data_IF_181569286014
#
_entry.id   IF_181569286014
#
_cell.length_a   1.000
_cell.length_b   1.000
_cell.length_c   1.000
_cell.angle_alpha   90.00
_cell.angle_beta   90.00
_cell.angle_gamma   90.00
#
_symmetry.space_group_name_H-M   'P 1'
#
loop_
_entity.id
_entity.type
_entity.pdbx_description
1 polymer ?
#
# COMPACT_ATOMS: atom_id res chain seq x y z
N UNK A 1 18.44 20.31 -2.00
CA UNK A 1 17.66 19.06 -2.81
C UNK A 1 16.05 19.36 -2.74
N UNK A 2 15.26 20.07 -3.79
CA UNK A 2 14.06 20.06 -3.68
C UNK A 2 13.04 19.25 -3.00
N UNK A 3 12.37 19.21 -2.26
CA UNK A 3 11.64 17.74 -1.60
C UNK A 3 10.87 17.43 -2.82
N UNK A 4 10.46 16.37 -2.59
CA UNK A 4 9.93 15.38 -3.73
C UNK A 4 8.29 16.01 -3.80
N UNK A 5 7.21 15.95 -4.23
CA UNK A 5 5.77 16.16 -4.43
C UNK A 5 5.27 15.09 -4.73
N UNK A 6 5.34 13.95 -3.79
CA UNK A 6 4.90 12.58 -3.69
C UNK A 6 2.67 12.75 -4.12
N UNK A 7 2.59 13.71 -3.92
CA UNK A 7 1.26 14.03 -4.02
C UNK A 7 0.96 13.88 -5.74
N UNK A 8 1.72 14.80 -6.52
CA UNK A 8 1.61 15.22 -7.73
C UNK A 8 2.58 13.89 -8.71
N UNK A 9 3.56 13.80 -7.99
CA UNK A 9 4.08 12.39 -8.78
C UNK A 9 3.14 11.10 -9.06
N UNK A 10 2.21 10.77 -7.70
CA UNK A 10 1.46 10.22 -7.98
C UNK A 10 -0.01 10.48 -8.74
N UNK A 11 -0.05 11.31 -8.38
CA UNK A 11 -1.82 11.86 -8.98
C UNK A 11 -1.87 12.26 -10.95
N UNK A 12 -0.43 12.50 -11.23
CA UNK A 12 -0.16 12.14 -12.69
C UNK A 12 -0.35 11.00 -13.29
N UNK A 13 -0.61 9.53 -12.36
CA UNK A 13 -0.42 8.47 -13.21
C UNK A 13 -1.60 7.43 -12.51
N UNK A 14 -2.20 7.88 -11.29
CA UNK A 14 -3.28 6.78 -10.48
C UNK A 14 -3.90 8.12 -10.67
N UNK A 15 -5.23 7.16 -10.31
CA UNK A 15 -6.51 7.63 -9.84
C UNK A 15 -6.05 8.33 -8.33
N UNK A 16 -6.80 9.65 -8.37
CA UNK A 16 -6.85 10.77 -7.38
C UNK A 16 -6.96 9.92 -5.47
N UNK A 17 -7.46 8.78 -5.40
CA UNK A 17 -7.42 7.74 -4.11
C UNK A 17 -6.63 7.27 -3.80
N UNK A 18 -6.29 6.78 -4.76
CA UNK A 18 -4.33 5.78 -4.88
C UNK A 18 -3.69 6.69 -4.76
N UNK A 19 -3.67 7.54 -5.36
CA UNK A 19 -2.54 8.96 -5.64
C UNK A 19 -2.28 9.61 -4.24
N UNK A 20 -3.96 9.84 -3.39
CA UNK A 20 -3.51 10.37 -2.19
C UNK A 20 -2.79 9.20 -0.87
N UNK A 21 -3.32 8.43 -1.17
CA UNK A 21 -3.00 7.20 -0.02
C UNK A 21 -1.20 6.85 -0.64
N UNK A 22 -1.05 6.72 -1.41
CA UNK A 22 0.72 6.05 -2.12
C UNK A 22 1.41 7.55 -1.99
N UNK A 23 0.82 9.09 -1.70
CA UNK A 23 1.49 10.02 -1.55
C UNK A 23 2.01 10.16 -0.12
N UNK A 24 1.05 9.58 1.02
CA UNK A 24 1.66 9.26 2.60
C UNK A 24 2.32 8.78 2.86
N UNK A 25 2.08 7.28 2.16
CA UNK A 25 2.93 6.36 2.33
C UNK A 25 4.40 6.52 2.00
N UNK A 26 4.31 6.87 0.74
CA UNK A 26 6.29 7.56 0.06
C UNK A 26 6.51 8.55 1.37
N UNK A 27 6.05 9.60 2.00
CA UNK A 27 6.62 10.35 2.88
C UNK A 27 7.13 9.58 4.10
N UNK A 28 6.39 8.82 4.37
CA UNK A 28 6.45 7.75 5.89
C UNK A 28 7.75 7.16 5.33
N UNK A 29 8.23 6.67 4.17
CA UNK A 29 9.45 5.67 3.93
C UNK A 29 10.38 6.72 3.54
N UNK A 30 10.54 8.06 3.25
CA UNK A 30 11.88 8.91 3.81
C UNK A 30 12.46 9.21 4.87
N UNK A 31 11.80 8.79 5.76
CA UNK A 31 12.15 8.76 7.37
C UNK A 31 12.77 7.31 8.03
N UNK A 32 13.26 6.32 7.02
CA UNK A 32 13.91 5.16 6.82
C UNK A 32 15.24 5.12 5.58
N UNK A 33 16.10 4.69 6.63
CA UNK A 33 17.22 3.81 5.79
C UNK A 33 17.06 2.54 5.45
N UNK A 34 16.90 2.13 4.23
CA UNK A 34 16.86 0.79 3.90
C UNK A 34 18.08 0.05 3.72
N UNK A 35 18.93 -0.56 4.54
CA UNK A 35 20.14 -1.71 3.62
C UNK A 35 19.77 -2.39 2.87
N UNK A 36 20.85 -1.99 1.71
CA UNK A 36 21.26 -2.93 0.43
C UNK A 36 21.84 -3.99 0.42
N UNK A 37 21.33 -5.20 0.18
CA UNK A 37 20.18 -5.22 -0.76
C UNK A 37 18.48 -5.74 -0.37
N UNK A 38 17.78 -4.64 -0.87
CA UNK A 38 16.30 -4.60 -0.68
C UNK A 38 15.50 -5.00 -1.10
N UNK A 39 14.14 -6.04 -0.65
CA UNK A 39 13.64 -6.34 -1.28
C UNK A 39 11.98 -6.05 -0.88
N UNK A 40 11.38 -5.68 -2.31
CA UNK A 40 9.97 -5.04 -2.20
C UNK A 40 9.00 -6.32 -2.69
N UNK A 41 8.28 -6.53 -1.77
CA UNK A 41 7.43 -7.89 -1.62
C UNK A 41 6.41 -7.31 -1.80
N UNK A 42 5.62 -7.74 -3.11
CA UNK A 42 4.33 -7.28 -3.94
C UNK A 42 4.37 -5.89 -4.43
N UNK A 43 5.81 -5.93 -4.98
CA UNK A 43 6.06 -4.80 -5.92
C UNK A 43 4.85 -4.44 -7.05
N UNK A 44 3.95 -5.29 -6.97
CA UNK A 44 3.40 -4.77 -8.15
C UNK A 44 3.19 -4.22 -9.51
N UNK A 45 3.11 -3.25 -10.09
CA UNK A 45 3.46 -2.70 -11.59
C UNK A 45 5.06 -1.56 -11.13
N UNK A 46 5.39 -1.79 -9.95
CA UNK A 46 6.71 -0.77 -9.54
C UNK A 46 6.48 0.37 -9.71
N UNK A 47 5.46 1.37 -9.78
CA UNK A 47 5.26 2.43 -9.76
C UNK A 47 5.55 2.67 -8.48
N UNK A 48 5.15 2.48 -7.27
CA UNK A 48 5.32 3.06 -5.45
C UNK A 48 7.00 2.56 -5.41
N UNK A 49 7.43 2.07 -6.12
CA UNK A 49 9.26 1.60 -6.10
C UNK A 49 9.83 2.98 -6.94
N UNK A 50 9.58 3.02 -7.51
CA UNK A 50 10.18 4.36 -8.31
C UNK A 50 9.88 5.82 -7.98
N UNK A 51 8.70 5.76 -7.84
CA UNK A 51 8.24 7.28 -6.90
C UNK A 51 8.46 7.40 -5.79
N UNK A 52 9.12 6.26 -4.50
CA UNK A 52 9.40 6.57 -3.50
C UNK A 52 10.67 6.66 -3.34
N UNK A 53 11.43 5.62 -3.79
CA UNK A 53 12.50 5.89 -3.48
C UNK A 53 14.07 6.76 -4.58
N UNK A 54 14.89 7.16 -4.46
CA UNK A 54 15.57 7.86 -4.83
C UNK A 54 16.40 7.17 -5.70
N UNK A 55 16.93 5.96 -5.21
CA UNK A 55 17.66 4.89 -5.62
C UNK A 55 16.28 3.99 -6.27
N UNK A 56 17.10 2.85 -7.50
CA UNK A 56 16.28 1.17 -7.86
C UNK A 56 16.66 0.63 -6.25
N UNK A 57 15.33 -0.16 -6.19
CA UNK A 57 15.82 -1.32 -5.24
C UNK A 57 16.05 -2.70 -5.79
N UNK A 58 16.62 -3.00 -4.92
CA UNK A 58 17.53 -4.20 -5.91
C UNK A 58 16.81 -5.23 -6.37
N UNK A 59 15.81 -5.64 -5.95
CA UNK A 59 14.57 -6.82 -5.84
C UNK A 59 13.20 -6.49 -5.65
N UNK A 60 12.39 -6.48 -6.74
CA UNK A 60 10.68 -6.27 -6.69
C UNK A 60 10.22 -7.49 -7.25
N UNK A 61 9.32 -8.20 -6.11
CA UNK A 61 8.99 -9.85 -6.38
C UNK A 61 7.37 -9.16 -6.39
N UNK A 62 6.80 -10.41 -6.88
CA UNK A 62 5.21 -10.30 -7.22
C UNK A 62 4.92 -11.42 -7.87
N UNK A 63 3.66 -12.20 -7.59
CA UNK A 63 3.45 -13.10 -7.91
C UNK A 63 2.64 -13.39 -9.27
N UNK A 64 2.33 -12.46 -9.91
CA UNK A 64 1.75 -11.94 -11.38
C UNK A 64 1.89 -11.65 -12.73
N UNK A 65 2.08 -12.22 -13.27
CA UNK A 65 3.41 -12.07 -14.77
C UNK A 65 2.92 -10.44 -15.23
N UNK A 66 1.44 -9.97 -15.13
CA UNK A 66 0.97 -8.50 -15.77
C UNK A 66 1.62 -7.64 -15.08
N UNK A 67 1.43 -7.30 -13.85
CA UNK A 67 2.51 -6.39 -12.84
C UNK A 67 3.54 -6.29 -13.27
N UNK A 68 4.72 -7.55 -13.35
CA UNK A 68 5.87 -7.70 -13.06
C UNK A 68 5.98 -7.11 -14.92
N UNK A 69 5.25 -7.32 -16.18
CA UNK A 69 5.79 -7.01 -16.94
C UNK A 69 5.60 -5.22 -16.77
N UNK A 70 4.80 -4.75 -16.46
CA UNK A 70 4.37 -2.98 -16.16
C UNK A 70 5.73 -2.47 -15.01
N UNK A 71 6.17 -3.45 -13.98
CA UNK A 71 7.38 -2.87 -13.34
C UNK A 71 8.29 -2.89 -14.29
N UNK A 72 8.75 -3.78 -15.35
CA UNK A 72 9.71 -3.14 -16.26
C UNK A 72 10.05 -1.88 -16.76
N UNK A 73 8.78 -1.79 -16.76
CA UNK A 73 8.70 -0.35 -18.02
C UNK A 73 9.37 0.76 -17.00
N UNK A 74 8.36 0.72 -15.22
CA UNK A 74 8.69 1.57 -14.69
C UNK A 74 10.18 1.64 -14.37
N UNK A 75 10.97 1.03 -14.20
CA UNK A 75 12.46 0.52 -13.87
C UNK A 75 12.97 1.21 -12.79
N UNK A 76 11.98 0.84 -11.59
CA UNK A 76 12.37 0.79 -9.80
C UNK A 76 13.08 0.16 -9.42
N UNK A 77 13.76 -0.72 -10.13
CA UNK A 77 14.30 -2.20 -9.66
C UNK A 77 15.13 -2.31 -10.42
N UNK A 78 16.17 -3.24 -9.99
CA UNK A 78 17.64 -3.77 -10.78
C UNK A 78 17.11 -5.51 -11.45
N UNK A 79 16.43 -6.31 -10.16
CA UNK A 79 15.74 -7.32 -10.87
C UNK A 79 14.59 -7.51 -10.30
N UNK A 80 13.57 -8.20 -11.09
CA UNK A 80 11.94 -8.44 -10.91
C UNK A 80 11.91 -9.60 -11.19
N UNK A 81 11.44 -10.29 -9.82
CA UNK A 81 10.94 -11.94 -9.89
C UNK A 81 9.47 -11.94 -9.71
N UNK A 82 9.25 -12.71 -10.53
CA UNK A 82 8.02 -13.35 -10.71
C UNK A 82 7.28 -14.65 -9.68
N UNK A 83 7.54 -14.74 -8.26
CA UNK A 83 7.49 -15.69 -7.59
C UNK A 83 6.11 -15.72 -6.29
N UNK A 84 5.50 -16.31 -6.00
CA UNK A 84 5.12 -16.40 -4.29
C UNK A 84 5.86 -16.41 -3.38
N UNK A 85 5.31 -15.34 -2.67
CA UNK A 85 5.94 -14.85 -1.30
C UNK A 85 6.09 -15.64 -0.25
N UNK A 86 5.16 -16.65 -0.34
CA UNK A 86 5.23 -17.45 0.80
C UNK A 86 6.45 -18.72 0.22
N UNK A 87 7.22 -18.99 -0.31
CA UNK A 87 8.25 -19.86 -1.35
C UNK A 87 9.30 -18.68 -2.29
N UNK A 88 9.84 -17.87 -2.11
CA UNK A 88 10.79 -17.50 -2.23
C UNK A 88 12.19 -17.91 -3.17
N UNK A 89 12.15 -17.55 -4.41
CA UNK A 89 13.86 -18.26 -5.14
C UNK A 89 14.89 -17.63 -4.51
N UNK A 90 14.97 -17.54 -3.34
CA UNK A 90 16.45 -16.83 -2.57
C UNK A 90 17.11 -17.42 -1.63
N UNK A 91 18.35 -17.58 -1.60
CA UNK A 91 18.67 -18.66 -0.44
C UNK A 91 18.46 -17.88 0.69
N UNK A 92 18.74 -18.25 2.22
CA UNK A 92 18.64 -17.79 3.30
C UNK A 92 19.41 -16.44 3.28
N UNK A 93 19.13 -15.36 4.55
CA UNK A 93 19.66 -14.22 4.89
C UNK A 93 20.31 -13.20 3.55
N UNK A 94 19.70 -13.45 1.96
CA UNK A 94 19.84 -12.88 1.37
C UNK A 94 19.87 -11.35 1.40
N UNK A 95 19.21 -10.49 2.05
CA UNK A 95 18.61 -9.44 1.65
C UNK A 95 19.13 -8.48 3.34
N UNK A 96 19.18 -7.44 2.97
CA UNK A 96 19.54 -6.71 4.59
C UNK A 96 18.22 -5.75 4.93
N UNK A 97 17.30 -5.50 4.34
CA UNK A 97 15.81 -4.54 4.48
C UNK A 97 14.59 -5.60 3.09
N UNK A 98 13.73 -5.21 4.05
CA UNK A 98 12.14 -5.47 3.03
C UNK A 98 11.68 -4.22 3.06
N UNK A 99 10.25 -4.45 2.13
CA UNK A 99 9.64 -4.01 2.44
C UNK A 99 8.02 -4.41 1.51
N UNK A 100 6.95 -4.36 1.89
CA UNK A 100 5.96 -4.41 1.63
C UNK A 100 4.75 -3.54 1.87
N UNK A 101 4.37 -2.87 0.55
CA UNK A 101 3.18 -1.29 0.75
C UNK A 101 2.07 -1.94 0.22
N UNK A 102 1.00 -2.08 1.40
CA UNK A 102 -0.47 -2.07 1.06
C UNK A 102 -0.58 -3.68 0.32
N UNK A 103 -0.07 -4.71 0.74
CA UNK A 103 -0.04 -6.09 0.12
C UNK A 103 -0.38 -6.52 0.92
N UNK A 104 0.02 -7.06 1.85
CA UNK A 104 0.11 -8.29 2.75
C UNK A 104 -1.70 -8.78 3.58
N UNK A 105 -2.21 -7.40 3.86
CA UNK A 105 -3.79 -7.62 4.19
C UNK A 105 -4.56 -8.29 2.66
N UNK A 106 -4.09 -8.58 1.17
CA UNK A 106 -4.69 -9.12 0.66
C UNK A 106 -4.37 -10.83 0.48
N UNK A 107 -3.28 -11.31 1.33
CA UNK A 107 -2.46 -12.37 1.02
C UNK A 107 -3.18 -13.20 1.85
N UNK A 108 -4.10 -14.39 1.40
CA UNK A 108 -4.62 -15.21 2.81
C UNK A 108 -3.80 -15.78 3.43
N UNK A 109 -2.72 -16.45 3.24
CA UNK A 109 -1.98 -17.33 3.99
C UNK A 109 -0.50 -16.60 4.47
N UNK A 110 -1.02 -15.22 5.00
CA UNK A 110 0.32 -14.08 5.13
C UNK A 110 0.90 -14.88 6.02
N UNK A 111 0.69 -15.34 7.02
CA UNK A 111 1.74 -16.16 7.89
C UNK A 111 2.85 -16.98 7.04
N UNK A 112 2.49 -17.67 6.14
CA UNK A 112 3.23 -18.47 5.06
C UNK A 112 4.55 -17.68 4.95
N UNK A 113 3.86 -16.89 4.39
CA UNK A 113 4.75 -15.33 3.40
C UNK A 113 6.11 -14.61 4.23
N UNK A 114 5.27 -14.40 6.15
CA UNK A 114 6.00 -14.04 6.75
C UNK A 114 7.17 -14.72 7.06
N UNK A 115 6.84 -15.91 7.32
CA UNK A 115 7.98 -17.07 7.62
C UNK A 115 9.29 -16.87 6.63
N UNK A 116 9.05 -17.17 5.44
CA UNK A 116 9.38 -17.38 4.19
C UNK A 116 10.23 -16.20 3.91
N UNK A 117 9.81 -14.86 4.26
CA UNK A 117 10.21 -13.56 4.29
C UNK A 117 11.52 -13.41 5.55
N UNK A 118 11.25 -13.99 6.53
CA UNK A 118 12.22 -13.84 7.89
C UNK A 118 13.41 -14.99 7.30
N UNK A 119 13.09 -16.54 6.29
CA UNK A 119 14.15 -17.08 6.18
C UNK A 119 15.31 -15.91 5.16
N UNK A 120 14.66 -15.07 4.24
CA UNK A 120 15.28 -14.86 2.89
C UNK A 120 16.16 -13.77 3.80
N UNK A 121 15.80 -12.43 4.88
CA UNK A 121 16.25 -11.60 5.58
C UNK A 121 17.40 -11.99 6.29
N UNK A 122 18.26 -11.37 6.31
CA UNK A 122 19.76 -11.58 7.72
C UNK A 122 18.96 -10.83 9.00
N UNK A 123 19.56 -11.56 9.92
CA UNK A 123 19.03 -11.30 11.09
C UNK A 123 19.33 -9.72 11.56
N UNK A 124 18.38 -8.96 12.28
CA UNK A 124 18.98 -7.43 12.75
C UNK A 124 18.13 -6.57 11.11
N UNK A 125 18.05 -7.53 10.28
CA UNK A 125 17.10 -6.30 8.59
C UNK A 125 15.74 -5.83 9.11
N UNK A 126 15.84 -4.50 9.24
CA UNK A 126 14.32 -4.00 9.20
C UNK A 126 13.85 -5.10 8.23
N UNK A 127 12.13 -4.65 8.31
CA UNK A 127 11.27 -4.88 7.38
C UNK A 127 10.05 -3.95 7.68
N UNK A 128 9.55 -3.37 6.65
CA UNK A 128 8.48 -2.03 6.80
C UNK A 128 7.55 -2.56 5.79
N UNK A 129 6.27 -1.96 7.00
CA UNK A 129 5.38 -2.27 5.48
C UNK A 129 3.87 -1.79 6.23
N UNK A 130 2.76 -1.60 4.95
CA UNK A 130 1.65 -1.08 5.71
C UNK A 130 0.62 -1.72 5.12
N UNK A 131 -0.71 -2.01 5.75
CA UNK A 131 -1.80 -1.93 5.70
C UNK A 131 -2.73 -1.39 6.31
N UNK A 132 -3.96 -1.84 5.45
CA UNK A 132 -5.36 -1.28 6.50
C UNK A 132 -5.54 -1.55 8.03
N UNK A 133 -6.30 -1.38 9.10
CA UNK A 133 -6.81 -1.69 10.49
C UNK A 133 -8.26 -1.85 10.06
N UNK A 134 -8.98 -2.01 11.06
CA UNK A 134 -10.26 -2.73 11.36
C UNK A 134 -11.21 -1.53 10.88
N UNK A 135 -10.63 0.14 11.02
CA UNK A 135 -11.74 1.14 11.13
C UNK A 135 -11.36 1.44 9.56
N UNK A 136 -10.84 0.96 8.14
CA UNK A 136 -11.01 1.22 7.00
C UNK A 136 -12.36 0.67 6.37
N UNK A 137 -12.72 -0.61 7.19
CA UNK A 137 -14.16 -0.69 7.11
C UNK A 137 -15.31 0.06 8.07
N UNK A 138 -15.63 -0.05 8.70
CA UNK A 138 -16.10 1.06 9.98
C UNK A 138 -16.16 2.24 9.54
N UNK A 139 -15.24 3.29 9.12
CA UNK A 139 -15.16 4.69 9.04
C UNK A 139 -16.03 4.86 7.35
N UNK A 140 -15.95 3.82 6.82
CA UNK A 140 -16.95 4.18 4.73
C UNK A 140 -18.42 4.96 5.74
N UNK A 141 -18.32 5.81 4.88
CA UNK A 141 -19.88 6.60 4.75
C UNK A 141 -20.62 5.86 4.50
N UNK A 142 -20.85 5.43 3.47
CA UNK A 142 -22.32 4.70 3.13
C UNK A 142 -23.11 3.82 3.68
N UNK A 143 -22.00 3.04 4.47
CA UNK A 143 -23.03 2.30 6.31
C UNK A 143 -23.43 3.23 6.82
N UNK A 144 -22.23 4.19 7.26
CA UNK A 144 -22.62 4.92 8.40
C UNK A 144 -24.31 5.74 8.20
N UNK A 145 -24.34 6.19 6.60
CA UNK A 145 -25.72 6.98 5.88
C UNK A 145 -27.09 6.43 6.20
N UNK A 146 -26.68 5.00 5.98
CA UNK A 146 -27.35 3.85 5.84
C UNK A 146 -28.08 3.70 7.02
N UNK A 147 -27.48 3.19 7.89
CA UNK A 147 -27.67 3.53 9.29
C UNK A 147 -28.83 4.79 9.80
N UNK A 148 -28.52 5.78 9.81
CA UNK A 148 -28.52 6.57 10.05
C UNK A 148 -30.46 6.59 9.62
N UNK A 149 -30.60 6.27 8.25
CA UNK A 149 -31.96 5.91 7.69
C UNK A 149 -32.69 4.27 7.84
N UNK A 150 -31.87 4.12 9.11
CA UNK A 150 -32.57 2.84 9.23
C UNK A 150 -32.32 2.12 8.45
N UNK A 151 -31.39 1.50 7.49
CA UNK A 151 -31.36 0.43 6.58
C UNK A 151 -30.24 -0.38 7.06
N UNK A 152 -29.63 -0.62 8.08
CA UNK A 152 -28.65 -1.66 8.83
C UNK A 152 -28.08 -2.53 7.81
N UNK A 153 -29.15 -2.95 7.64
CA UNK A 153 -29.05 -4.08 6.50
C UNK A 153 -28.27 -4.02 5.33
N UNK A 154 -28.64 -3.11 4.74
CA UNK A 154 -27.98 -2.46 3.46
C UNK A 154 -26.34 -2.18 3.44
N UNK A 155 -26.52 -1.07 4.69
CA UNK A 155 -24.85 -1.19 5.84
C UNK A 155 -24.44 -1.65 5.34
N UNK A 156 -24.42 -3.11 5.84
CA UNK A 156 -23.90 -4.22 6.17
C UNK A 156 -23.28 -5.10 4.87
N UNK A 157 -24.42 -4.88 3.88
CA UNK A 157 -24.27 -5.48 2.63
C UNK A 157 -23.36 -4.75 1.55
N UNK A 158 -23.16 -3.29 1.94
CA UNK A 158 -22.53 -2.68 1.24
C UNK A 158 -21.02 -2.51 1.87
N UNK A 159 -20.52 -3.16 2.82
CA UNK A 159 -19.37 -2.85 3.62
C UNK A 159 -18.80 -4.23 3.03
N UNK A 160 -19.21 -5.28 3.33
CA UNK A 160 -19.21 -7.22 2.28
C UNK A 160 -18.40 -6.56 1.07
N UNK A 161 -19.34 -6.10 0.42
CA UNK A 161 -19.41 -5.51 -1.28
C UNK A 161 -17.88 -5.11 -1.29
N UNK A 162 -17.81 -3.93 -0.52
CA UNK A 162 -16.66 -2.91 -0.35
C UNK A 162 -15.26 -3.65 -0.03
N UNK A 163 -15.28 -4.77 1.04
CA UNK A 163 -14.13 -5.36 1.11
C UNK A 163 -14.21 -6.75 0.54
N UNK A 164 -14.78 -6.96 -0.42
CA UNK A 164 -14.66 -7.96 -1.51
C UNK A 164 -13.51 -7.31 -3.02
N UNK A 165 -14.86 -5.85 -3.44
CA UNK A 165 -14.20 -5.23 -4.02
C UNK A 165 -12.72 -4.75 -3.91
N UNK A 166 -12.20 -4.43 -2.82
CA UNK A 166 -11.04 -4.15 -2.34
C UNK A 166 -10.02 -5.33 -2.25
N UNK A 167 -10.73 -6.21 -1.40
CA UNK A 167 -9.91 -7.73 -1.58
C UNK A 167 -9.36 -7.48 -0.58
N UNK A 168 -9.56 -6.99 0.64
CA UNK A 168 -8.86 -6.64 2.21
C UNK A 168 -9.51 -8.00 2.67
N UNK A 169 -8.67 -9.05 2.73
CA UNK A 169 -8.53 -10.59 3.55
C UNK A 169 -8.83 -10.20 5.55
N UNK A 170 -7.09 -9.04 5.65
CA UNK A 170 -6.54 -8.98 6.73
C UNK A 170 -6.80 -7.19 6.86
N UNK A 171 -7.84 -7.03 7.69
CA UNK A 171 -7.85 -5.89 8.19
C UNK A 171 -8.19 -5.90 9.83
N UNK A 172 -7.13 -6.37 10.52
CA UNK A 172 -6.89 -7.09 12.13
C UNK A 172 -6.04 -5.74 12.76
N UNK A 173 -6.33 -5.64 13.96
CA UNK A 173 -5.34 -4.78 15.12
C UNK A 173 -4.27 -5.07 15.19
N UNK A 174 -2.97 -4.02 15.54
CA UNK A 174 -1.93 -4.53 15.79
C UNK A 174 -1.13 -5.49 16.83
N UNK A 175 -2.10 -6.01 17.56
CA UNK A 175 -1.66 -6.39 18.22
C UNK A 175 -1.67 -8.46 17.49
N UNK A 176 -2.85 -8.08 16.64
CA UNK A 176 -2.56 -9.30 15.31
C UNK A 176 -1.67 -9.56 14.95
N UNK A 177 -1.20 -8.57 13.79
CA UNK A 177 -0.19 -8.39 13.25
C UNK A 177 1.46 -8.63 14.47
N UNK A 178 1.46 -8.44 15.40
CA UNK A 178 2.69 -8.47 16.22
C UNK A 178 2.87 -9.58 16.72
N UNK A 179 1.38 -10.61 16.68
CA UNK A 179 1.45 -11.88 17.12
C UNK A 179 2.04 -12.40 15.95
N UNK A 180 1.47 -12.48 14.96
CA UNK A 180 1.92 -13.44 13.39
C UNK A 180 3.38 -12.79 13.13
N UNK A 181 3.87 -11.65 13.21
CA UNK A 181 5.30 -11.18 13.26
C UNK A 181 5.89 -12.43 14.24
N UNK A 182 5.83 -12.41 15.40
CA UNK A 182 7.19 -13.02 16.42
C UNK A 182 6.39 -14.22 16.40
N UNK A 183 5.69 -14.78 15.94
CA UNK A 183 5.38 -16.64 15.12
C UNK A 183 6.81 -16.60 14.21
N UNK A 184 6.87 -16.20 13.58
CA UNK A 184 7.79 -15.60 12.03
C UNK A 184 9.20 -15.46 12.28
N UNK A 185 9.43 -15.08 13.46
CA UNK A 185 10.50 -14.66 14.32
C UNK A 185 11.28 -13.24 13.81
N UNK A 186 10.20 -12.24 13.25
CA UNK A 186 10.13 -10.33 14.00
C UNK A 186 10.15 -10.08 15.16
N UNK A 187 10.67 -9.28 15.68
CA UNK A 187 10.25 -8.37 16.53
C UNK A 187 9.41 -6.58 15.87
N UNK A 188 8.38 -6.58 16.73
CA UNK A 188 7.47 -4.71 16.56
C UNK A 188 8.27 -4.51 16.62
N UNK A 189 8.84 -3.33 16.55
CA UNK A 189 9.75 -2.20 16.98
C UNK A 189 8.81 -0.43 17.21
N UNK A 190 7.61 -0.57 16.41
CA UNK A 190 7.21 0.29 16.32
C UNK A 190 5.95 0.40 15.19
N UNK A 191 4.60 1.40 15.59
CA UNK A 191 3.71 1.45 14.13
C UNK A 191 2.93 2.49 14.88
N UNK A 192 2.28 2.91 13.96
CA UNK A 192 1.22 4.80 14.38
C UNK A 192 0.34 4.16 12.84
N UNK A 193 -0.97 4.93 13.51
CA UNK A 193 -1.91 4.80 12.73
C UNK A 193 -1.96 6.02 11.57
N UNK A 194 -2.76 6.06 10.69
CA UNK A 194 -2.48 7.10 9.29
C UNK A 194 -3.48 7.00 8.65
N UNK A 195 -3.89 8.31 7.49
CA UNK A 195 -4.78 8.10 6.90
C UNK A 195 -6.51 8.40 7.31
N UNK A 196 -6.58 9.59 7.62
CA UNK A 196 -8.05 10.34 8.97
C UNK A 196 -9.16 9.53 8.12
N UNK A 197 -10.04 9.36 8.91
CA UNK A 197 -11.53 8.88 8.65
C UNK A 197 -12.13 9.83 7.95
N UNK A 198 -11.84 11.60 7.60
CA UNK A 198 -12.18 12.07 6.47
C UNK A 198 -11.64 11.47 4.78
N UNK A 199 -10.05 11.48 5.18
CA UNK A 199 -9.38 10.48 3.80
C UNK A 199 -9.79 9.41 3.34
N UNK A 200 -10.54 8.67 4.46
CA UNK A 200 -11.43 7.22 3.72
C UNK A 200 -12.42 7.22 3.13
N UNK A 201 -13.06 8.63 4.10
CA UNK A 201 -14.43 8.75 2.82
C UNK A 201 -13.93 9.48 1.34
N UNK A 202 -13.33 10.07 0.95
CA UNK A 202 -12.72 10.16 -0.03
C UNK A 202 -12.17 9.24 -1.05
N UNK A 203 -11.30 8.13 -0.16
CA UNK A 203 -10.80 7.05 -0.97
C UNK A 203 -12.22 6.15 -1.37
N UNK A 204 -13.03 6.27 -0.18
CA UNK A 204 -14.42 5.31 -0.56
C UNK A 204 -15.00 5.96 -1.46
N UNK A 205 -15.15 6.94 -1.73
CA UNK A 205 -15.95 7.22 -2.98
C UNK A 205 -15.10 7.77 -4.43
N UNK A 206 -13.81 7.74 -3.99
CA UNK A 206 -12.88 7.55 -5.37
C UNK A 206 -12.57 6.40 -6.04
N UNK A 207 -13.37 5.37 -5.45
CA UNK A 207 -13.75 3.68 -6.51
C UNK A 207 -14.91 4.13 -7.04
N UNK A 208 -15.87 4.99 -6.81
CA UNK A 208 -16.82 5.39 -7.91
C UNK A 208 -16.57 6.40 -8.72
N UNK A 209 -15.53 7.69 -8.12
CA UNK A 209 -15.76 8.42 -8.76
C UNK A 209 -14.27 8.54 -10.05
N UNK A 210 -13.64 7.44 -9.52
CA UNK A 210 -12.56 6.94 -10.39
C UNK A 210 -12.82 5.76 -11.71
N UNK A 211 -13.83 5.21 -11.41
CA UNK A 211 -14.76 4.50 -12.45
C UNK A 211 -14.19 4.53 -14.03
N UNK A 212 -14.32 5.77 -14.01
CA UNK A 212 -14.28 6.35 -15.67
C UNK A 212 -12.91 6.15 -16.43
N UNK A 213 -11.43 6.76 -15.02
CA UNK A 213 -10.48 6.05 -15.33
C UNK A 213 -10.13 4.69 -15.70
N UNK A 214 -10.97 3.36 -15.81
CA UNK A 214 -10.82 1.96 -15.80
C UNK A 214 -10.94 2.30 -17.81
N UNK A 215 -11.57 3.21 -18.28
CA UNK A 215 -12.07 3.14 -19.74
C UNK A 215 -10.42 3.34 -20.45
N UNK A 216 -9.68 4.67 -20.31
CA UNK A 216 -8.30 4.86 -20.58
C UNK A 216 -7.46 4.21 -20.29
N UNK A 217 -7.39 3.09 -18.69
CA UNK A 217 -6.58 2.15 -18.49
C UNK A 217 -6.75 1.23 -19.43
N UNK A 218 -7.94 0.89 -20.12
CA UNK A 218 -7.88 -0.31 -20.60
C UNK A 218 -7.32 -0.38 -22.17
N UNK A 219 -7.61 1.12 -23.08
CA UNK A 219 -6.86 0.91 -24.18
C UNK A 219 -5.51 1.79 -24.25
N UNK A 220 -4.84 2.39 -22.86
CA UNK A 220 -3.51 3.00 -23.21
C UNK A 220 -2.57 2.34 -22.10
N UNK A 221 -3.28 1.88 -21.06
CA UNK A 221 -2.46 1.10 -19.87
C UNK A 221 -2.12 2.95 -19.45
N UNK A 222 -2.61 3.79 -19.40
CA UNK A 222 -2.87 4.84 -18.60
C UNK A 222 -3.98 5.22 -18.06
N UNK A 223 -3.94 5.30 -16.55
CA UNK A 223 -4.94 5.80 -15.65
C UNK A 223 -5.62 7.44 -15.67
N UNK A 224 -4.61 8.30 -16.33
CA UNK A 224 -4.79 9.67 -16.53
C UNK A 224 -3.94 9.98 -17.65
N UNK A 225 -5.21 10.17 -18.72
CA UNK A 225 -4.76 10.70 -20.02
C UNK A 225 -4.28 11.72 -20.54
N UNK A 226 -4.40 13.08 -19.73
CA UNK A 226 -4.01 14.12 -19.81
C UNK A 226 -3.56 15.01 -18.23
N UNK A 227 -2.38 14.23 -17.67
CA UNK A 227 -1.60 14.13 -16.57
C UNK A 227 -0.92 15.34 -16.50
N UNK A 228 -1.60 16.78 -16.62
CA UNK A 228 -0.82 18.20 -16.61
C UNK A 228 -1.45 18.96 -15.55
N UNK A 229 -0.76 19.30 -14.74
CA UNK A 229 -1.12 20.67 -13.34
C UNK A 229 -2.49 21.10 -13.94
N UNK A 230 -2.48 21.90 -14.78
CA UNK A 230 -3.69 22.82 -15.11
C UNK A 230 -5.11 22.01 -15.46
N UNK A 231 -5.19 20.60 -15.74
CA UNK A 231 -6.25 19.41 -15.42
C UNK A 231 -6.54 19.22 -14.23
N UNK A 232 -5.55 18.69 -13.45
CA UNK A 232 -5.64 18.05 -12.55
C UNK A 232 -5.81 18.96 -11.16
N UNK A 233 -5.60 20.50 -11.62
CA UNK A 233 -5.33 21.38 -10.14
C UNK A 233 -6.37 21.07 -9.46
N UNK A 234 -8.25 21.12 -9.27
CA UNK A 234 -8.91 21.30 -8.56
C UNK A 234 -9.01 20.07 -8.02
N UNK A 235 -8.34 19.09 -8.49
CA UNK A 235 -8.02 17.39 -8.00
C UNK A 235 -6.98 17.64 -7.08
N UNK A 236 -6.26 18.01 -7.28
CA UNK A 236 -4.81 18.50 -6.57
C UNK A 236 -5.00 19.14 -5.11
N UNK A 237 -5.22 20.43 -5.61
CA UNK A 237 -6.16 21.24 -4.25
C UNK A 237 -6.98 20.71 -3.54
N UNK A 238 -8.07 20.01 -3.70
CA UNK A 238 -9.12 19.55 -3.20
C UNK A 238 -8.06 18.32 -2.13
N UNK A 239 -7.38 17.41 -2.21
CA UNK A 239 -7.17 16.12 -1.76
C UNK A 239 -5.73 16.52 -1.08
N UNK A 240 -4.57 17.91 -1.66
CA UNK A 240 -3.65 17.91 -1.12
C UNK A 240 -3.79 18.13 0.79
N UNK A 241 -5.00 18.44 1.05
CA UNK A 241 -4.57 18.57 2.84
C UNK A 241 -4.86 17.58 3.25
N UNK A 242 -5.31 16.62 2.64
CA UNK A 242 -5.19 14.85 3.44
C UNK A 242 -4.48 14.07 2.88
N UNK A 243 -3.16 14.62 2.53
CA UNK A 243 -2.05 13.93 1.99
C UNK A 243 -0.88 14.48 3.21
N UNK A 244 -1.22 14.82 4.29
CA UNK A 244 -0.09 15.13 5.28
C UNK A 244 0.63 13.41 5.60
N UNK A 245 1.68 13.19 5.75
CA UNK A 245 1.93 12.01 6.38
C UNK A 245 2.69 11.92 8.18
N UNK A 246 1.28 11.86 8.54
CA UNK A 246 1.12 12.00 10.42
C UNK A 246 0.63 11.33 11.02
N UNK A 247 1.06 10.82 12.08
CA UNK A 247 0.45 9.91 12.87
C UNK A 247 -0.94 10.36 13.54
N UNK A 248 -2.19 9.45 12.93
CA UNK A 248 -3.46 9.87 13.22
C UNK A 248 -4.09 8.63 14.20
N UNK A 249 -4.51 8.81 15.45
CA UNK A 249 -4.95 7.72 16.44
C UNK A 249 -6.11 6.92 15.65
N UNK A 250 -7.00 7.91 15.25
CA UNK A 250 -8.28 7.79 14.35
C UNK A 250 -7.91 6.94 13.02
N UNK A 251 -6.64 6.87 12.59
CA UNK A 251 -6.10 6.54 10.89
C UNK A 251 -6.89 4.84 10.96
N UNK A 252 -7.38 5.03 9.86
CA UNK A 252 -7.45 3.87 8.81
C UNK A 252 -6.95 2.86 8.52
N UNK A 253 -5.75 3.23 8.35
CA UNK A 253 -4.05 2.44 8.04
C UNK A 253 -3.40 2.42 9.26
N UNK A 254 -2.37 1.24 9.25
CA UNK A 254 -0.86 1.09 10.19
C UNK A 254 -0.02 1.33 9.24
N UNK A 255 1.05 1.68 9.92
CA UNK A 255 2.16 1.44 9.35
C UNK A 255 2.97 0.93 10.47
N UNK A 256 4.39 -0.16 9.70
CA UNK A 256 4.50 -1.16 10.66
C UNK A 256 6.04 -0.88 10.73
N UNK A 257 6.69 -1.11 11.43
CA UNK A 257 8.36 -1.14 11.59
C UNK A 257 8.72 -2.68 12.33
N UNK A 258 9.12 -3.53 11.70
CA UNK A 258 9.45 -5.02 12.35
C UNK A 258 11.00 -5.27 11.95
N UNK A 259 11.90 -5.91 13.01
CA UNK A 259 13.44 -6.48 12.95
C UNK A 259 13.06 -7.82 12.58
N UNK A 260 13.67 -8.34 12.01
CA UNK A 260 14.33 -9.94 11.97
C UNK A 260 15.12 -10.42 12.97
N UNK A 261 14.60 -11.45 13.99
CA UNK A 261 15.01 -11.80 14.73
C UNK A 261 16.35 -12.57 14.51
#
# INVERSE_FOLDING_TARGET
MTEKDFLWLNLRDLPYFRAMLRAVEAQFYQQFELPAPTLDLGCGDGHFGRITFTRKLEVGLDPWAGPIHQAKRNAGYRSLVQADGAKMPFPNGNFSSAISNSVLEHIPRVQDVLTDLRRVLKPGSPFIFCVPNPRYLSELSVPGFLDRIRLAGAGRAYTRWFQRMSRVEHAVWPEIWQAWLEDAGFCLEKYWHYFSPQAMRILEWGHFFGAPTLLPHWFSQHWIIAPWRWNLFITERYIRRYTLAQPDPQGTFTFYVARSI
#
